data_IF_610052738450
#
_entry.id   IF_610052738450
#
_cell.length_a   1.000
_cell.length_b   1.000
_cell.length_c   1.000
_cell.angle_alpha   90.00
_cell.angle_beta   90.00
_cell.angle_gamma   90.00
#
_symmetry.space_group_name_H-M   'P 1'
#
loop_
_entity.id
_entity.type
_entity.pdbx_description
1 polymer ?
#
# COMPACT_ATOMS: atom_id res chain seq x y z
N UNK A 1 -8.96 -24.31 -24.68
CA UNK A 1 -10.13 -23.19 -25.13
C UNK A 1 -10.11 -22.83 -26.09
N UNK A 2 -11.83 -23.19 -26.73
CA UNK A 2 -11.91 -23.10 -28.38
C UNK A 2 -12.17 -21.37 -28.66
N UNK A 3 -11.19 -20.62 -29.59
CA UNK A 3 -11.40 -19.26 -29.83
C UNK A 3 -12.90 -19.25 -30.72
N UNK A 4 -13.51 -20.37 -31.44
CA UNK A 4 -14.89 -19.64 -32.11
C UNK A 4 -16.18 -20.74 -30.34
N UNK A 5 -15.89 -20.94 -29.75
CA UNK A 5 -16.40 -22.23 -29.01
C UNK A 5 -17.98 -21.34 -28.22
N UNK A 6 -18.53 -21.45 -28.35
CA UNK A 6 -20.02 -20.89 -28.18
C UNK A 6 -20.33 -19.98 -26.79
N UNK A 7 -21.20 -19.38 -27.02
CA UNK A 7 -21.33 -18.04 -26.11
C UNK A 7 -21.74 -17.98 -24.75
N UNK A 8 -20.28 -17.29 -23.80
CA UNK A 8 -20.59 -18.30 -22.66
C UNK A 8 -19.61 -18.81 -22.23
N UNK A 9 -18.50 -18.78 -23.05
CA UNK A 9 -17.55 -20.01 -22.71
C UNK A 9 -16.26 -19.06 -23.37
N UNK A 10 -15.13 -19.50 -22.59
CA UNK A 10 -13.94 -18.68 -22.50
C UNK A 10 -12.97 -19.12 -23.46
N UNK A 11 -12.23 -17.97 -25.03
CA UNK A 11 -11.46 -18.21 -25.36
C UNK A 11 -9.95 -18.42 -24.72
N UNK A 12 -8.63 -18.36 -25.49
CA UNK A 12 -7.68 -19.24 -25.02
C UNK A 12 -6.75 -18.02 -24.66
N UNK A 13 -7.13 -17.05 -24.78
CA UNK A 13 -7.06 -15.70 -23.80
C UNK A 13 -7.39 -15.32 -22.96
N UNK A 14 -8.82 -15.96 -22.30
CA UNK A 14 -9.52 -15.95 -21.27
C UNK A 14 -10.37 -14.72 -21.51
N UNK A 15 -10.69 -14.58 -22.57
CA UNK A 15 -12.03 -13.28 -23.14
C UNK A 15 -13.01 -14.09 -22.95
N UNK A 16 -14.38 -13.89 -22.76
CA UNK A 16 -15.63 -14.62 -22.95
C UNK A 16 -16.36 -14.13 -23.93
N UNK A 17 -16.06 -15.66 -24.99
CA UNK A 17 -16.80 -16.05 -25.98
C UNK A 17 -18.01 -15.16 -26.25
N UNK A 18 -18.37 -14.50 -27.65
CA UNK A 18 -19.95 -13.79 -27.80
C UNK A 18 -19.77 -12.41 -27.03
N UNK A 19 -19.36 -12.16 -26.17
CA UNK A 19 -19.64 -11.02 -24.86
C UNK A 19 -18.54 -9.91 -26.00
N UNK A 20 -17.13 -10.00 -26.88
CA UNK A 20 -16.12 -9.39 -27.26
C UNK A 20 -16.15 -9.37 -28.71
N UNK A 21 -16.55 -10.45 -29.72
CA UNK A 21 -16.41 -10.53 -30.67
C UNK A 21 -17.54 -9.33 -31.66
N UNK A 22 -16.21 -8.37 -32.12
CA UNK A 22 -16.60 -7.22 -32.37
C UNK A 22 -16.50 -5.82 -31.50
N UNK A 23 -16.33 -5.93 -30.06
CA UNK A 23 -15.86 -4.55 -29.36
C UNK A 23 -14.98 -4.01 -29.84
N UNK A 24 -14.31 -3.02 -30.05
CA UNK A 24 -13.77 -1.78 -29.80
C UNK A 24 -12.05 -2.56 -29.08
N UNK A 25 -11.44 -3.05 -30.07
CA UNK A 25 -9.42 -2.88 -29.58
C UNK A 25 -9.38 -1.65 -28.57
N UNK A 26 -9.50 -2.02 -27.35
CA UNK A 26 -8.81 -1.04 -26.52
C UNK A 26 -7.38 -0.84 -27.04
N UNK A 27 -6.83 -0.01 -26.93
CA UNK A 27 -5.46 0.71 -26.95
C UNK A 27 -4.93 1.43 -26.35
N UNK A 28 -3.78 1.50 -25.97
CA UNK A 28 -3.33 2.65 -25.11
C UNK A 28 -1.89 2.33 -24.91
N UNK A 29 -1.49 3.45 -25.83
CA UNK A 29 -0.08 3.40 -26.43
C UNK A 29 0.55 4.86 -25.68
N UNK A 30 1.75 5.05 -25.19
CA UNK A 30 2.33 5.71 -24.28
C UNK A 30 3.86 6.05 -24.80
N UNK A 31 4.37 7.28 -25.23
CA UNK A 31 5.80 7.43 -25.30
C UNK A 31 6.15 8.80 -24.42
N UNK A 32 7.14 8.61 -23.43
CA UNK A 32 7.33 9.48 -22.53
C UNK A 32 9.08 9.61 -22.31
N UNK A 33 9.42 10.95 -22.38
CA UNK A 33 10.50 11.55 -22.28
C UNK A 33 10.97 11.38 -20.66
N UNK A 34 12.15 10.63 -20.38
CA UNK A 34 12.66 10.13 -19.45
C UNK A 34 14.56 10.63 -18.98
N UNK A 35 14.64 10.87 -17.55
CA UNK A 35 16.28 11.41 -17.73
C UNK A 35 16.58 11.35 -16.44
N UNK A 36 17.86 11.93 -16.36
CA UNK A 36 18.58 11.93 -15.13
C UNK A 36 19.82 13.55 -15.76
N UNK A 37 19.87 14.40 -14.83
CA UNK A 37 21.23 15.01 -14.52
C UNK A 37 21.20 14.96 -13.45
N UNK A 38 22.62 15.19 -13.58
CA UNK A 38 23.52 15.58 -11.94
C UNK A 38 24.87 15.68 -11.92
N UNK A 39 25.27 15.77 -10.69
CA UNK A 39 26.12 16.07 -10.03
C UNK A 39 27.19 15.77 -8.83
N UNK A 40 28.18 15.30 -9.12
CA UNK A 40 29.20 14.62 -7.92
C UNK A 40 30.30 15.33 -7.46
N UNK A 41 30.55 16.19 -6.65
CA UNK A 41 32.07 17.00 -6.03
C UNK A 41 32.76 16.44 -5.26
N UNK A 42 33.62 15.93 -5.36
CA UNK A 42 34.93 15.88 -4.56
C UNK A 42 35.18 17.41 -3.94
N UNK A 43 34.77 16.78 -2.38
CA UNK A 43 36.11 17.69 -1.37
C UNK A 43 36.89 17.48 -1.09
N UNK A 44 37.42 16.28 -0.70
CA UNK A 44 38.37 16.02 -0.44
C UNK A 44 37.99 15.96 1.67
N UNK A 45 38.96 16.56 2.53
CA UNK A 45 38.90 17.06 3.85
C UNK A 45 37.89 18.05 3.76
N UNK A 46 37.03 17.86 4.31
CA UNK A 46 36.12 18.62 4.94
C UNK A 46 35.37 19.07 6.41
N UNK A 47 36.06 19.42 6.93
CA UNK A 47 35.88 19.92 8.54
C UNK A 47 36.31 18.70 9.41
N UNK A 48 35.42 18.02 10.01
CA UNK A 48 35.55 16.53 10.85
C UNK A 48 36.09 15.53 10.13
N UNK A 49 35.49 15.67 8.59
CA UNK A 49 35.43 14.32 7.48
C UNK A 49 36.97 13.80 7.04
N UNK A 50 37.40 12.70 6.64
CA UNK A 50 38.71 12.57 6.08
C UNK A 50 38.30 12.54 4.72
N UNK A 51 37.15 12.24 3.46
CA UNK A 51 37.05 12.06 2.30
C UNK A 51 35.34 12.92 2.48
N UNK A 52 35.12 13.69 1.81
CA UNK A 52 33.71 14.49 2.00
C UNK A 52 32.80 14.20 0.11
N UNK A 53 32.32 13.31 -0.69
CA UNK A 53 31.51 13.84 -1.53
C UNK A 53 30.20 14.23 -1.30
N UNK A 54 30.06 15.57 -2.27
CA UNK A 54 28.48 15.90 -2.55
C UNK A 54 28.57 15.38 -3.54
N UNK A 55 26.74 15.29 -3.77
CA UNK A 55 25.97 14.93 -4.88
C UNK A 55 24.97 15.54 -5.10
N UNK A 56 24.05 16.15 -6.42
CA UNK A 56 22.80 16.02 -6.23
C UNK A 56 22.24 15.80 -7.61
N UNK A 57 21.32 15.51 -7.80
CA UNK A 57 20.69 15.12 -9.38
C UNK A 57 18.84 15.43 -8.88
N UNK A 58 18.37 15.49 -10.04
CA UNK A 58 16.98 15.84 -10.68
C UNK A 58 16.67 14.73 -11.42
N UNK A 59 15.38 14.01 -11.52
CA UNK A 59 15.55 12.94 -12.71
C UNK A 59 14.09 13.20 -12.94
N UNK A 60 13.28 12.28 -13.96
CA UNK A 60 11.95 12.29 -14.58
C UNK A 60 11.89 10.95 -14.56
N UNK A 61 11.13 9.78 -14.06
CA UNK A 61 10.95 8.59 -14.75
C UNK A 61 9.35 8.65 -14.92
N UNK A 62 9.12 7.47 -15.35
CA UNK A 62 7.58 7.25 -15.33
C UNK A 62 7.06 5.71 -15.63
N UNK A 63 5.91 5.34 -15.20
CA UNK A 63 5.47 4.15 -15.53
C UNK A 63 4.05 4.24 -16.40
N UNK A 64 4.13 3.28 -17.01
CA UNK A 64 2.72 3.24 -18.14
C UNK A 64 1.93 3.49 -17.66
N UNK A 65 1.13 3.71 -18.39
CA UNK A 65 -0.83 3.72 -18.05
C UNK A 65 -1.20 2.10 -18.82
N UNK A 66 -2.60 2.33 -18.53
CA UNK A 66 -2.88 0.93 -19.16
C UNK A 66 -4.19 0.92 -19.22
N UNK A 67 -5.12 -0.73 -19.27
CA UNK A 67 -6.70 -0.63 -19.65
C UNK A 67 -7.14 -1.51 -18.25
N UNK A 68 -7.96 -0.86 -17.69
CA UNK A 68 -8.92 -1.53 -16.67
C UNK A 68 -9.66 -2.29 -17.24
N UNK A 69 -9.91 -3.55 -16.73
CA UNK A 69 -10.78 -4.83 -16.78
C UNK A 69 -12.10 -4.10 -17.23
N UNK A 70 -13.04 -4.77 -18.20
CA UNK A 70 -14.21 -4.35 -18.38
C UNK A 70 -15.04 -4.89 -16.82
N UNK A 71 -15.90 -4.11 -16.78
CA UNK A 71 -16.70 -4.06 -15.67
C UNK A 71 -17.93 -4.93 -16.31
N UNK A 72 -18.56 -5.60 -15.22
CA UNK A 72 -19.90 -6.21 -15.27
C UNK A 72 -20.84 -5.24 -15.39
N UNK A 73 -21.91 -5.41 -16.28
CA UNK A 73 -22.80 -4.51 -15.68
C UNK A 73 -23.35 -3.92 -14.46
N UNK A 74 -22.92 -2.69 -13.92
CA UNK A 74 -23.26 -2.20 -13.05
C UNK A 74 -23.29 -0.77 -12.58
N UNK A 75 -23.78 -0.23 -11.52
CA UNK A 75 -24.17 0.85 -11.20
C UNK A 75 -22.56 1.95 -11.26
N UNK A 76 -21.93 1.55 -10.99
CA UNK A 76 -20.01 2.31 -10.66
C UNK A 76 -19.97 1.99 -12.15
N UNK A 77 -19.52 3.13 -12.59
CA UNK A 77 -18.70 3.52 -13.79
C UNK A 77 -17.21 3.84 -13.48
N UNK A 78 -16.41 3.01 -14.13
CA UNK A 78 -14.99 3.02 -13.60
C UNK A 78 -14.47 3.85 -15.61
N UNK A 79 -13.09 4.86 -15.36
CA UNK A 79 -12.57 4.76 -16.63
C UNK A 79 -12.09 3.60 -16.79
N UNK A 80 -12.12 3.31 -18.62
CA UNK A 80 -11.54 1.97 -19.54
C UNK A 80 -9.85 1.92 -19.45
N UNK A 81 -9.37 2.79 -19.16
CA UNK A 81 -7.91 3.01 -19.29
C UNK A 81 -7.77 4.16 -17.77
N UNK A 82 -6.00 4.31 -17.84
CA UNK A 82 -5.60 4.60 -16.65
C UNK A 82 -4.05 5.17 -17.31
N UNK A 83 -3.82 6.86 -17.13
CA UNK A 83 -2.92 7.55 -17.18
C UNK A 83 -1.42 6.80 -16.66
N UNK A 84 -0.25 7.34 -17.44
CA UNK A 84 1.17 6.57 -16.95
C UNK A 84 1.00 7.75 -15.94
N UNK A 85 1.96 7.15 -14.76
CA UNK A 85 2.45 8.10 -13.60
C UNK A 85 3.69 8.47 -13.81
N UNK A 86 3.96 9.68 -13.30
CA UNK A 86 5.29 10.12 -13.52
C UNK A 86 6.08 10.65 -11.91
N UNK A 87 6.98 10.47 -11.75
CA UNK A 87 7.82 10.74 -10.43
C UNK A 87 9.74 12.07 -11.13
N UNK A 88 8.82 13.37 -10.23
CA UNK A 88 10.24 14.40 -10.58
C UNK A 88 10.42 14.15 -9.58
N UNK A 89 11.85 13.86 -9.41
CA UNK A 89 12.75 13.23 -8.37
C UNK A 89 13.89 14.66 -7.97
N UNK A 90 13.63 14.96 -6.90
CA UNK A 90 14.87 15.91 -6.23
C UNK A 90 15.59 15.35 -5.35
N UNK A 91 17.00 15.17 -5.28
CA UNK A 91 17.92 14.68 -4.44
C UNK A 91 19.31 15.29 -4.51
N UNK A 92 19.36 15.66 -2.97
CA UNK A 92 20.89 15.89 -2.57
C UNK A 92 21.66 15.16 -1.52
N UNK A 93 23.00 15.01 -1.05
CA UNK A 93 23.02 14.25 -0.12
C UNK A 93 24.73 14.50 -0.48
N UNK A 94 25.68 13.98 1.10
CA UNK A 94 26.97 13.69 1.31
C UNK A 94 27.29 12.31 1.24
N UNK A 95 28.61 11.49 1.02
CA UNK A 95 29.30 10.77 1.44
C UNK A 95 30.40 10.42 1.59
N UNK A 96 30.64 10.65 3.40
CA UNK A 96 31.71 10.95 4.03
C UNK A 96 32.76 10.07 4.39
N UNK A 97 33.89 9.47 4.49
CA UNK A 97 34.74 9.06 5.24
C UNK A 97 35.04 9.82 6.86
N UNK A 98 34.92 9.21 7.75
CA UNK A 98 35.57 9.64 9.64
C UNK A 98 36.38 8.65 10.10
N UNK A 99 37.17 9.88 10.96
CA UNK A 99 37.76 8.80 11.77
C UNK A 99 39.60 8.24 11.58
N UNK A 100 39.90 8.67 10.78
CA UNK A 100 41.23 8.06 9.68
C UNK A 100 40.22 6.81 8.51
N UNK A 101 39.47 6.72 8.11
CA UNK A 101 38.73 5.58 7.46
C UNK A 101 37.87 4.56 7.61
N UNK A 102 37.80 4.94 9.65
CA UNK A 102 38.14 3.93 10.65
C UNK A 102 35.71 4.37 10.57
N UNK A 103 34.78 5.59 10.21
CA UNK A 103 33.85 5.50 9.93
C UNK A 103 33.51 6.42 8.31
N UNK A 104 32.10 5.48 8.32
CA UNK A 104 31.54 6.21 7.55
C UNK A 104 30.15 7.16 7.22
N UNK A 105 30.10 8.04 6.89
CA UNK A 105 28.47 8.85 6.89
C UNK A 105 27.95 8.89 5.68
N UNK A 106 26.30 8.58 5.29
CA UNK A 106 25.79 9.42 4.31
C UNK A 106 24.81 9.91 4.51
N UNK A 107 24.51 10.47 3.90
CA UNK A 107 23.33 11.36 4.53
C UNK A 107 22.49 12.16 2.96
N UNK A 108 21.14 11.86 2.86
CA UNK A 108 20.48 12.47 1.73
C UNK A 108 19.24 13.42 2.08
N UNK A 109 18.55 14.00 1.20
CA UNK A 109 17.79 14.53 1.71
C UNK A 109 16.76 14.67 0.08
N UNK A 110 15.33 14.43 -0.36
CA UNK A 110 15.01 14.06 -1.37
C UNK A 110 13.65 14.87 -1.26
N UNK A 111 13.13 15.57 -2.29
CA UNK A 111 11.73 15.85 -2.92
C UNK A 111 11.25 15.17 -3.95
N UNK A 112 10.13 14.19 -4.24
CA UNK A 112 9.28 13.26 -5.03
C UNK A 112 8.06 14.20 -5.10
N UNK A 113 7.89 14.55 -6.40
CA UNK A 113 6.60 15.25 -6.88
C UNK A 113 5.83 14.31 -7.70
N UNK A 114 5.35 13.10 -7.88
CA UNK A 114 3.78 11.80 -8.44
C UNK A 114 3.29 13.14 -8.92
N UNK A 115 3.04 12.45 -10.26
CA UNK A 115 1.83 12.72 -11.11
C UNK A 115 1.22 11.92 -12.01
N UNK A 116 -0.13 11.30 -11.27
CA UNK A 116 -0.82 10.54 -11.89
C UNK A 116 -0.19 9.09 -11.03
N UNK A 117 0.25 9.20 -9.51
CA UNK A 117 0.61 7.56 -8.68
C UNK A 117 -0.51 7.11 -9.27
N UNK A 118 -0.50 5.74 -9.84
CA UNK A 118 -1.18 4.75 -9.70
C UNK A 118 -1.61 3.44 -8.76
N UNK A 119 -2.69 3.93 -8.02
CA UNK A 119 -3.70 3.17 -7.30
C UNK A 119 -4.49 2.09 -7.40
N UNK A 120 -4.75 1.21 -6.33
CA UNK A 120 -5.35 0.25 -7.62
C UNK A 120 -6.47 -0.02 -6.07
N UNK A 121 -7.61 -0.48 -6.70
CA UNK A 121 -8.58 -0.60 -6.15
C UNK A 121 -9.84 -2.00 -6.25
N UNK A 122 -10.29 -2.24 -5.45
CA UNK A 122 -11.71 -3.70 -6.14
C UNK A 122 -13.10 -2.86 -6.08
N UNK A 123 -13.57 -2.99 -7.42
CA UNK A 123 -14.67 -2.43 -7.74
C UNK A 123 -15.02 -3.77 -8.41
N UNK A 124 -16.31 -4.02 -8.10
CA UNK A 124 -17.56 -4.93 -8.70
C UNK A 124 -16.26 -6.03 -9.06
N UNK A 125 -15.84 -6.42 -8.56
CA UNK A 125 -14.98 -8.00 -7.99
C UNK A 125 -13.82 -7.59 -9.31
N UNK A 126 -13.28 -6.76 -9.92
CA UNK A 126 -11.87 -6.34 -10.31
C UNK A 126 -11.44 -5.68 -10.20
N UNK A 127 -10.08 -5.70 -10.55
CA UNK A 127 -9.15 -4.97 -9.62
C UNK A 127 -8.85 -3.50 -10.81
N UNK A 128 -9.31 -2.57 -10.08
CA UNK A 128 -8.91 -1.10 -11.34
C UNK A 128 -8.08 -0.41 -10.92
N UNK A 129 -7.19 0.23 -11.59
CA UNK A 129 -6.17 1.51 -11.71
C UNK A 129 -6.80 3.03 -11.36
N UNK A 130 -6.93 3.53 -10.82
CA UNK A 130 -7.16 5.03 -10.40
C UNK A 130 -5.92 5.98 -10.77
N UNK A 131 -5.71 7.39 -10.89
CA UNK A 131 -4.54 8.33 -11.27
C UNK A 131 -4.45 9.12 -9.81
N UNK A 132 -3.87 9.26 -9.15
CA UNK A 132 -3.87 10.19 -7.98
C UNK A 132 -2.48 10.80 -7.67
N UNK A 133 -2.71 12.51 -7.14
CA UNK A 133 -1.33 13.07 -7.42
C UNK A 133 -0.54 13.15 -6.14
N UNK A 134 0.85 12.75 -5.80
CA UNK A 134 1.32 12.81 -4.21
C UNK A 134 2.38 13.45 -4.56
N UNK A 135 3.28 13.72 -2.98
CA UNK A 135 3.99 14.08 -2.84
C UNK A 135 4.85 13.58 -1.67
N UNK A 136 6.42 13.56 -1.83
CA UNK A 136 6.76 12.60 -0.80
C UNK A 136 8.17 13.29 -0.28
N UNK A 137 8.52 13.78 1.05
CA UNK A 137 9.54 14.10 1.27
C UNK A 137 10.21 13.52 2.38
N UNK A 138 11.87 13.52 1.95
CA UNK A 138 12.36 12.92 3.31
C UNK A 138 14.00 12.91 3.28
N UNK A 139 14.18 12.71 4.56
CA UNK A 139 16.27 12.64 5.08
C UNK A 139 15.82 11.40 5.59
N UNK A 140 17.58 10.89 4.81
CA UNK A 140 17.91 9.43 5.50
C UNK A 140 19.27 9.73 5.77
N UNK A 141 19.88 9.09 6.69
CA UNK A 141 21.07 8.82 7.34
C UNK A 141 21.48 7.62 7.41
N UNK A 142 22.74 7.63 7.21
CA UNK A 142 23.72 6.41 7.35
C UNK A 142 24.60 6.31 8.08
N UNK A 143 25.37 5.66 8.82
CA UNK A 143 26.19 5.71 10.03
C UNK A 143 27.04 4.83 10.07
N UNK A 144 28.43 4.33 9.77
CA UNK A 144 29.08 3.11 10.13
C UNK A 144 30.17 3.29 11.02
N UNK A 145 30.19 2.95 12.41
CA UNK A 145 32.11 3.53 12.80
C UNK A 145 32.49 2.16 13.54
N UNK A 146 33.46 2.14 12.52
CA UNK A 146 34.38 1.14 13.78
C UNK A 146 35.16 1.67 14.74
N UNK A 147 34.03 1.84 15.92
CA UNK A 147 34.95 2.77 17.22
C UNK A 147 36.65 2.23 17.57
N UNK A 148 36.46 0.66 18.08
CA UNK A 148 37.98 0.10 18.00
C UNK A 148 38.08 -0.94 17.45
N UNK A 149 39.39 -1.73 16.99
CA UNK A 149 39.55 -2.71 16.58
C UNK A 149 38.11 -4.02 17.31
N UNK A 150 37.61 -3.69 18.03
CA UNK A 150 36.65 -4.73 18.51
C UNK A 150 35.17 -4.45 18.32
N UNK A 151 35.21 -3.05 18.30
CA UNK A 151 33.74 -2.69 18.65
C UNK A 151 33.58 -1.97 17.49
N UNK A 152 32.19 -1.97 16.92
CA UNK A 152 31.49 -1.38 15.98
C UNK A 152 30.10 -1.26 16.02
N UNK A 153 30.02 0.19 15.53
CA UNK A 153 28.21 0.61 15.77
C UNK A 153 27.50 0.56 14.14
N UNK A 154 26.33 0.25 13.29
CA UNK A 154 26.09 0.65 12.44
C UNK A 154 24.60 1.32 12.78
N UNK A 155 24.33 2.40 12.21
CA UNK A 155 22.87 2.83 12.38
C UNK A 155 22.59 3.29 11.31
N UNK A 156 21.15 3.56 10.84
CA UNK A 156 20.02 4.08 9.67
C UNK A 156 18.60 4.76 10.91
N UNK A 157 18.80 6.07 10.11
CA UNK A 157 17.62 6.85 10.12
C UNK A 157 16.63 7.64 9.00
N UNK A 158 15.52 6.93 8.62
CA UNK A 158 14.79 7.47 7.68
C UNK A 158 13.45 8.07 8.02
N UNK A 159 13.42 9.57 7.87
CA UNK A 159 12.05 10.48 8.01
C UNK A 159 11.57 10.78 6.59
N UNK A 160 9.99 10.41 7.29
CA UNK A 160 9.71 10.17 5.49
C UNK A 160 8.09 10.83 6.13
N UNK A 161 7.92 11.84 5.06
CA UNK A 161 6.66 12.50 4.73
C UNK A 161 6.05 12.47 3.38
N UNK A 162 4.94 11.17 3.13
CA UNK A 162 4.68 10.83 2.02
C UNK A 162 2.84 11.19 1.80
N UNK A 163 2.43 12.05 1.18
CA UNK A 163 1.18 12.66 1.51
C UNK A 163 0.57 12.83 -0.63
N UNK A 164 -0.79 12.56 -0.49
CA UNK A 164 -1.45 12.63 -1.43
C UNK A 164 -1.84 14.32 -1.28
N UNK A 165 -1.72 14.64 -2.91
CA UNK A 165 -2.34 16.08 -2.64
C UNK A 165 -3.61 16.16 -2.69
N UNK A 166 -4.00 17.40 -3.19
CA UNK A 166 -5.75 17.55 -3.29
C UNK A 166 -6.67 16.87 -4.08
N UNK A 167 -7.47 15.65 -3.38
CA UNK A 167 -7.95 14.53 -4.05
C UNK A 167 -9.07 14.33 -3.11
N UNK A 168 -10.32 13.97 -3.59
CA UNK A 168 -11.58 12.95 -3.65
C UNK A 168 -11.40 11.71 -4.14
N UNK A 169 -11.46 10.79 -3.49
CA UNK A 169 -11.65 9.51 -3.35
C UNK A 169 -13.05 8.75 -3.12
N UNK A 170 -13.30 7.64 -3.85
CA UNK A 170 -14.47 7.04 -3.26
C UNK A 170 -13.69 5.81 -2.09
N UNK A 171 -13.75 5.27 -1.19
CA UNK A 171 -14.15 4.67 -0.40
C UNK A 171 -14.58 2.92 -0.71
N UNK A 172 -14.40 2.44 -1.68
CA UNK A 172 -15.58 1.16 -2.03
C UNK A 172 -15.37 0.31 -0.74
N UNK A 173 -15.53 0.81 0.58
CA UNK A 173 -14.90 0.14 1.65
C UNK A 173 -16.58 1.02 2.77
N UNK A 174 -16.11 2.21 2.54
CA UNK A 174 -16.92 3.03 2.89
C UNK A 174 -17.51 4.03 2.12
N UNK A 175 -18.36 3.56 1.20
CA UNK A 175 -18.99 4.21 -0.05
C UNK A 175 -19.87 5.12 0.36
N UNK A 176 -20.21 5.37 1.97
CA UNK A 176 -21.00 6.27 2.49
C UNK A 176 -20.53 8.01 2.71
N UNK A 177 -18.51 7.36 3.21
CA UNK A 177 -17.89 8.67 3.92
C UNK A 177 -18.57 8.64 5.32
N UNK A 178 -19.25 7.72 5.47
CA UNK A 178 -20.10 8.43 6.87
C UNK A 178 -21.12 9.76 6.96
N UNK A 179 -21.77 9.83 5.75
CA UNK A 179 -22.67 10.85 5.63
C UNK A 179 -24.29 9.97 6.26
N UNK A 180 -24.88 10.18 6.85
CA UNK A 180 -25.88 9.37 7.54
C UNK A 180 -26.87 9.89 6.74
N UNK A 181 -26.73 10.60 5.48
CA UNK A 181 -28.49 10.78 4.62
C UNK A 181 -28.19 9.43 3.83
N UNK A 182 -27.10 8.67 3.68
CA UNK A 182 -26.74 7.54 2.50
C UNK A 182 -26.77 6.53 3.20
N UNK A 183 -27.12 5.41 2.63
CA UNK A 183 -27.05 3.69 3.43
C UNK A 183 -26.88 3.00 2.34
N UNK A 184 -25.48 2.49 2.45
CA UNK A 184 -24.99 0.79 2.09
C UNK A 184 -26.38 0.08 2.00
N UNK A 185 -26.38 -0.43 0.60
CA UNK A 185 -27.94 -1.63 0.46
C UNK A 185 -27.03 -2.46 -0.20
N UNK A 186 -27.02 -3.95 0.04
CA UNK A 186 -26.36 -4.97 -0.47
C UNK A 186 -27.52 -5.92 -1.69
N UNK A 187 -27.16 -5.98 -2.79
CA UNK A 187 -28.14 -6.57 -3.58
C UNK A 187 -28.01 -8.15 -4.03
N UNK A 188 -28.60 -8.91 -3.20
CA UNK A 188 -28.76 -9.78 -2.71
C UNK A 188 -28.89 -10.81 -4.00
N UNK A 189 -28.94 -10.03 -5.57
CA UNK A 189 -28.75 -11.10 -6.58
C UNK A 189 -27.52 -11.19 -7.38
N UNK A 190 -26.65 -10.01 -7.47
CA UNK A 190 -25.16 -9.55 -7.55
C UNK A 190 -23.97 -9.76 -6.56
N UNK A 191 -24.47 -9.24 -5.67
CA UNK A 191 -23.40 -9.40 -4.06
C UNK A 191 -22.57 -7.69 -3.78
N UNK A 192 -23.20 -7.24 -4.75
CA UNK A 192 -22.83 -5.85 -4.81
C UNK A 192 -23.07 -4.79 -3.90
N UNK A 193 -22.70 -3.60 -3.61
CA UNK A 193 -23.52 -2.74 -2.71
C UNK A 193 -23.84 -1.72 -3.87
N UNK A 194 -24.79 -1.40 -3.35
CA UNK A 194 -25.41 0.18 -3.92
C UNK A 194 -25.43 1.47 -2.57
N UNK A 195 -25.48 2.36 -3.04
CA UNK A 195 -25.75 3.47 -2.40
C UNK A 195 -27.35 4.14 -2.57
N UNK A 196 -27.57 4.46 -1.45
CA UNK A 196 -29.36 4.71 -1.76
C UNK A 196 -29.63 5.63 -0.33
N UNK A 197 -30.31 6.76 -0.80
CA UNK A 197 -31.18 7.76 0.73
C UNK A 197 -31.37 7.38 1.39
N UNK A 198 -31.11 7.84 2.56
CA UNK A 198 -31.72 7.16 3.73
C UNK A 198 -33.01 7.09 3.53
N UNK A 199 -33.55 8.82 3.53
CA UNK A 199 -34.74 8.89 3.01
C UNK A 199 -35.86 8.44 2.19
N UNK A 200 -35.04 8.14 1.13
CA UNK A 200 -35.91 7.06 -0.01
C UNK A 200 -36.01 5.98 0.43
N UNK A 201 -35.14 5.31 0.85
CA UNK A 201 -35.17 3.56 1.49
C UNK A 201 -36.24 3.88 2.68
N UNK A 202 -36.06 4.77 3.64
CA UNK A 202 -37.71 4.88 4.69
C UNK A 202 -38.78 4.79 3.89
N UNK A 203 -38.89 5.84 3.00
CA UNK A 203 -40.38 5.67 2.93
C UNK A 203 -40.86 4.76 1.83
N UNK A 204 -39.91 3.98 1.00
CA UNK A 204 -40.08 2.66 0.61
C UNK A 204 -40.85 1.63 1.19
N UNK A 205 -39.77 1.69 2.58
CA UNK A 205 -40.21 0.39 3.03
C UNK A 205 -41.46 0.58 3.87
N UNK A 206 -41.84 1.78 4.12
CA UNK A 206 -43.14 2.00 5.19
C UNK A 206 -44.25 2.01 4.00
N UNK A 207 -43.91 2.13 2.64
CA UNK A 207 -45.31 2.02 1.51
C UNK A 207 -45.20 1.19 0.92
N UNK A 208 -44.32 -0.38 1.68
CA UNK A 208 -44.48 -1.31 1.32
C UNK A 208 -44.73 -2.46 1.64
N UNK A 209 -44.69 -1.98 2.89
CA UNK A 209 -45.04 -2.62 4.65
C UNK A 209 -45.93 -3.64 4.95
N UNK A 210 -46.16 -5.30 4.78
CA UNK A 210 -47.59 -5.54 4.64
C UNK A 210 -48.57 -5.51 3.62
N UNK A 211 -47.77 -4.67 2.57
CA UNK A 211 -48.46 -4.91 1.12
C UNK A 211 -48.11 -6.23 0.41
N UNK A 212 -48.91 -5.97 -0.94
CA UNK A 212 -48.29 -7.40 -2.03
C UNK A 212 -46.49 -7.05 -2.63
N UNK A 213 -46.41 -5.66 -2.20
CA UNK A 213 -45.10 -4.78 -2.40
C UNK A 213 -43.88 -5.22 -1.90
N UNK A 214 -44.17 -6.03 -0.52
CA UNK A 214 -43.14 -6.36 0.86
C UNK A 214 -41.89 -6.76 0.37
N UNK A 215 -41.74 -7.54 -1.10
CA UNK A 215 -40.26 -8.10 -1.76
C UNK A 215 -39.75 -7.06 -2.83
N UNK A 216 -40.93 -5.82 -2.73
CA UNK A 216 -39.53 -4.88 -3.86
C UNK A 216 -38.19 -4.06 -2.91
N UNK A 217 -38.27 -3.81 -2.30
CA UNK A 217 -37.22 -3.59 -1.59
C UNK A 217 -35.91 -3.59 -1.86
N UNK A 218 -35.76 -5.29 -2.16
CA UNK A 218 -34.73 -6.25 -2.82
C UNK A 218 -34.02 -5.62 -4.09
N UNK A 219 -34.99 -4.65 -4.88
CA UNK A 219 -34.71 -4.33 -6.04
C UNK A 219 -34.25 -2.73 -6.24
N UNK A 220 -33.74 -2.33 -5.00
CA UNK A 220 -33.22 -0.55 -4.61
C UNK A 220 -31.75 -0.56 -5.38
N UNK A 221 -31.13 -1.69 -5.80
CA UNK A 221 -29.58 -1.54 -6.15
C UNK A 221 -29.94 -1.45 -7.48
N UNK A 222 -31.69 -1.99 -8.31
CA UNK A 222 -31.88 -1.72 -9.59
C UNK A 222 -33.25 -0.75 -9.32
N UNK A 223 -33.02 0.36 -9.85
CA UNK A 223 -33.92 1.19 -10.15
C UNK A 223 -35.25 1.49 -10.70
N UNK A 224 -34.40 1.22 -12.07
CA UNK A 224 -35.12 0.68 -13.41
C UNK A 224 -36.22 -0.59 -13.04
N UNK A 225 -35.98 -1.76 -12.26
CA UNK A 225 -36.78 -2.94 -12.08
C UNK A 225 -37.63 -2.13 -10.88
N UNK A 226 -36.97 -1.93 -10.18
CA UNK A 226 -37.47 -1.04 -9.15
C UNK A 226 -38.68 -0.27 -9.38
N UNK A 227 -38.69 0.65 -10.63
CA UNK A 227 -39.67 1.76 -10.84
C UNK A 227 -40.90 1.12 -11.64
N UNK A 228 -40.35 0.27 -12.06
CA UNK A 228 -41.23 -0.70 -13.34
C UNK A 228 -42.67 -1.65 -12.49
N UNK A 229 -42.03 -1.99 -11.56
CA UNK A 229 -42.27 -2.93 -10.31
C UNK A 229 -43.40 -2.20 -9.86
N UNK A 230 -43.17 -0.92 -9.25
CA UNK A 230 -44.02 0.26 -8.60
C UNK A 230 -45.04 0.95 -9.35
N UNK A 231 -44.88 1.13 -10.56
CA UNK A 231 -45.55 1.65 -11.87
C UNK A 231 -46.89 0.72 -11.80
N UNK A 232 -46.43 -0.69 -11.87
CA UNK A 232 -47.49 -1.38 -12.00
C UNK A 232 -48.84 -1.42 -11.29
N UNK A 233 -48.38 -1.42 -9.83
CA UNK A 233 -48.92 -1.39 -8.79
C UNK A 233 -49.68 -0.29 -8.25
N UNK A 234 -49.14 1.03 -8.29
CA UNK A 234 -49.43 2.17 -7.98
C UNK A 234 -49.48 3.75 -8.48
N UNK A 235 -49.18 3.24 -9.85
CA UNK A 235 -48.75 4.04 -11.00
C UNK A 235 -47.80 5.03 -11.08
N UNK A 236 -47.24 5.50 -12.09
CA UNK A 236 -45.81 5.71 -12.46
C UNK A 236 -45.33 7.37 -11.19
N UNK A 237 -46.64 7.74 -11.22
CA UNK A 237 -46.21 9.77 -10.04
C UNK A 237 -46.08 8.77 -8.83
N UNK A 238 -46.45 8.05 -8.24
CA UNK A 238 -46.17 7.27 -7.02
C UNK A 238 -44.96 6.57 -6.73
N UNK A 239 -44.38 5.81 -7.75
CA UNK A 239 -43.15 4.53 -8.70
C UNK A 239 -42.01 6.26 -8.49
N UNK A 240 -42.21 6.71 -8.96
CA UNK A 240 -41.06 7.67 -8.90
C UNK A 240 -40.55 8.54 -7.74
N UNK A 241 -41.64 8.90 -6.83
CA UNK A 241 -41.59 9.10 -5.72
C UNK A 241 -41.16 8.29 -4.69
N UNK A 242 -41.29 7.26 -5.02
CA UNK A 242 -40.88 6.10 -4.11
C UNK A 242 -39.59 5.42 -4.60
N UNK A 243 -39.00 5.66 -5.76
CA UNK A 243 -37.38 4.59 -6.14
C UNK A 243 -36.63 5.95 -5.78
N UNK A 244 -35.99 5.29 -4.26
CA UNK A 244 -34.68 6.14 -3.95
C UNK A 244 -33.55 6.52 -4.60
N UNK A 245 -33.26 7.88 -4.87
CA UNK A 245 -32.43 8.34 -5.00
C UNK A 245 -30.75 7.15 -4.77
N UNK A 246 -30.36 7.38 -6.03
CA UNK A 246 -28.93 6.51 -5.94
C UNK A 246 -27.67 7.20 -6.38
N UNK A 247 -26.81 7.00 -5.44
CA UNK A 247 -25.26 7.19 -5.46
C UNK A 247 -24.38 6.33 -6.09
N UNK A 248 -24.07 6.13 -8.02
CA UNK A 248 -24.11 4.77 -8.20
C UNK A 248 -22.75 4.41 -8.03
N UNK A 249 -21.63 5.46 -7.60
CA UNK A 249 -20.56 5.58 -7.24
C UNK A 249 -19.96 5.79 -6.00
N UNK A 250 -20.95 6.05 -5.08
CA UNK A 250 -20.87 6.18 -3.70
C UNK A 250 -20.62 7.87 -3.51
N UNK A 251 -20.44 8.27 -2.44
CA UNK A 251 -20.40 9.46 -1.76
C UNK A 251 -18.06 9.71 -1.49
N UNK A 252 -17.32 10.13 -2.73
CA UNK A 252 -16.12 10.63 -2.14
C UNK A 252 -15.85 11.01 -1.04
N UNK A 253 -14.88 10.57 -0.79
CA UNK A 253 -13.93 10.97 0.73
C UNK A 253 -12.96 11.69 0.58
N UNK A 254 -12.72 12.99 1.13
CA UNK A 254 -11.27 13.70 0.91
C UNK A 254 -10.61 13.55 1.36
N UNK A 255 -9.38 12.88 0.76
CA UNK A 255 -8.00 12.51 1.07
C UNK A 255 -7.15 13.19 1.16
N UNK A 256 -7.66 14.40 0.85
CA UNK A 256 -6.46 15.31 0.62
C UNK A 256 -5.26 15.37 1.93
N UNK A 257 -3.74 15.64 1.97
CA UNK A 257 -2.98 15.63 2.69
C UNK A 257 -2.81 13.88 3.33
N UNK A 258 -3.57 13.26 3.37
CA UNK A 258 -3.85 11.98 3.88
C UNK A 258 -2.06 10.77 3.85
N UNK A 259 -1.44 10.62 4.56
CA UNK A 259 -0.52 9.65 4.41
C UNK A 259 -0.85 8.21 3.32
N UNK A 260 0.36 7.99 2.38
CA UNK A 260 0.51 6.88 1.62
C UNK A 260 0.47 5.79 2.73
N UNK A 261 -0.16 4.56 1.73
CA UNK A 261 -0.33 3.53 2.85
C UNK A 261 1.30 2.91 2.76
N UNK A 262 1.64 1.78 3.96
CA UNK A 262 2.96 1.53 4.77
C UNK A 262 3.92 2.76 4.26
N UNK A 263 3.79 3.74 4.47
CA UNK A 263 5.02 5.13 4.25
C UNK A 263 4.93 5.45 6.05
N UNK A 264 5.86 4.71 6.81
CA UNK A 264 6.11 5.13 8.51
C UNK A 264 7.11 6.52 8.19
N UNK A 265 6.48 7.50 8.78
CA UNK A 265 7.38 9.03 9.13
C UNK A 265 8.60 8.50 9.55
N UNK A 266 9.23 7.82 10.46
CA UNK A 266 10.25 7.35 10.57
C UNK A 266 10.41 5.99 11.06
N UNK A 267 12.11 5.51 10.62
CA UNK A 267 12.68 4.41 11.19
C UNK A 267 13.74 4.56 11.17
N UNK A 268 13.92 3.45 12.54
CA UNK A 268 15.45 3.57 13.01
C UNK A 268 15.92 2.50 13.07
N UNK A 269 17.26 2.25 12.88
CA UNK A 269 17.84 0.67 12.94
C UNK A 269 19.23 1.08 13.21
N UNK A 270 19.39 0.22 14.69
CA UNK A 270 20.79 0.16 15.47
C UNK A 270 21.48 -0.84 15.08
N UNK A 271 22.55 -1.53 14.74
CA UNK A 271 23.59 -2.48 15.30
C UNK A 271 24.90 -1.99 15.96
N UNK A 272 24.81 -3.27 16.72
CA UNK A 272 26.12 -3.04 17.73
C UNK A 272 27.07 -4.25 18.04
N UNK A 273 27.91 -4.30 17.37
CA UNK A 273 28.78 -5.62 17.80
C UNK A 273 30.47 -5.67 18.26
N UNK A 274 30.55 -6.34 19.36
CA UNK A 274 31.64 -6.81 19.98
C UNK A 274 31.76 -7.97 19.55
N UNK A 275 33.84 -7.87 19.07
CA UNK A 275 34.75 -9.17 18.67
C UNK A 275 35.42 -9.46 19.36
N UNK A 276 35.64 -10.59 19.91
CA UNK A 276 36.88 -10.96 20.89
C UNK A 276 37.63 -12.22 20.45
N UNK A 277 38.71 -12.53 20.72
CA UNK A 277 39.18 -13.17 20.13
C UNK A 277 39.60 -14.22 21.51
N UNK A 278 39.14 -15.31 22.00
CA UNK A 278 39.36 -16.53 22.74
C UNK A 278 40.72 -17.38 22.65
N UNK A 279 41.64 -17.38 22.67
CA UNK A 279 42.64 -17.73 22.72
C UNK A 279 43.50 -18.42 21.43
N UNK A 280 43.91 -18.87 21.46
CA UNK A 280 44.36 -19.75 19.62
C UNK A 280 43.29 -20.32 18.94
N UNK A 281 43.09 -19.54 17.84
CA UNK A 281 42.14 -19.75 17.03
C UNK A 281 40.47 -19.84 17.31
N UNK A 282 40.44 -19.40 18.27
CA UNK A 282 38.85 -18.82 18.63
C UNK A 282 38.19 -17.85 18.80
N UNK A 283 37.87 -17.12 18.05
CA UNK A 283 36.88 -15.53 18.09
C UNK A 283 35.48 -15.97 18.73
N UNK A 284 35.03 -14.81 19.05
CA UNK A 284 33.47 -14.69 18.98
C UNK A 284 32.91 -12.80 18.93
N UNK A 285 31.65 -12.75 18.52
CA UNK A 285 31.20 -12.04 18.24
C UNK A 285 29.61 -11.87 18.84
N UNK A 286 29.79 -10.91 19.64
CA UNK A 286 28.40 -10.31 20.05
C UNK A 286 27.77 -9.56 19.09
N UNK A 287 26.12 -9.45 18.85
CA UNK A 287 25.69 -8.72 18.28
C UNK A 287 24.49 -8.29 18.75
N UNK A 288 24.03 -7.05 18.94
CA UNK A 288 22.64 -6.56 18.89
C UNK A 288 22.47 -5.65 18.19
N UNK A 289 20.94 -5.94 17.66
CA UNK A 289 20.39 -5.07 16.36
C UNK A 289 18.61 -4.51 17.25
N UNK A 290 18.86 -3.19 16.98
CA UNK A 290 17.43 -2.90 17.12
C UNK A 290 16.57 -2.05 16.22
N UNK A 291 15.15 -2.42 16.17
CA UNK A 291 14.34 -1.41 14.83
C UNK A 291 13.23 -0.90 15.66
N UNK A 292 13.36 0.14 15.26
CA UNK A 292 12.28 0.84 15.62
C UNK A 292 11.19 1.36 14.15
N UNK A 293 9.83 1.12 14.24
CA UNK A 293 8.79 1.62 12.80
C UNK A 293 7.99 2.87 13.41
N UNK A 294 7.78 3.94 13.32
CA UNK A 294 6.64 5.05 13.36
C UNK A 294 5.35 4.36 12.78
N UNK A 295 4.08 4.55 13.43
CA UNK A 295 3.19 4.16 12.97
C UNK A 295 2.32 4.28 11.70
N UNK A 296 1.74 4.26 11.02
CA UNK A 296 1.46 4.41 9.32
C UNK A 296 -0.11 3.39 9.28
N UNK A 297 -0.40 4.16 7.90
CA UNK A 297 -1.64 3.16 7.37
C UNK A 297 -1.38 2.05 6.71
N UNK A 298 -2.90 1.52 6.91
CA UNK A 298 -2.48 0.46 5.16
C UNK A 298 -3.56 0.54 4.08
N UNK A 299 -4.18 1.42 4.38
CA UNK A 299 -5.08 2.16 3.05
C UNK A 299 -4.98 3.81 2.82
N UNK A 300 -5.15 4.30 1.32
CA UNK A 300 -4.76 5.84 1.71
C UNK A 300 -6.17 6.91 2.76
N UNK A 301 -6.71 6.20 2.88
CA UNK A 301 -8.18 6.74 3.67
C UNK A 301 -8.23 7.68 5.23
N UNK A 302 -6.91 6.58 5.91
CA UNK A 302 -6.21 7.10 6.94
C UNK A 302 -7.12 6.83 8.26
N UNK A 303 -7.88 6.06 7.99
CA UNK A 303 -9.03 5.70 8.96
C UNK A 303 -8.39 5.34 10.28
N UNK A 304 -9.53 5.32 11.27
CA UNK A 304 -8.52 4.32 12.55
C UNK A 304 -8.42 3.12 12.17
N UNK A 305 -8.98 2.45 11.49
CA UNK A 305 -9.66 0.71 11.08
C UNK A 305 -8.29 0.42 10.45
N UNK A 306 -7.47 1.36 9.64
CA UNK A 306 -6.51 1.28 8.96
C UNK A 306 -5.31 1.29 9.67
N UNK A 307 -4.88 1.96 10.56
CA UNK A 307 -3.82 2.19 11.39
C UNK A 307 -3.05 1.19 12.23
N UNK A 308 -2.18 1.25 11.70
CA UNK A 308 -0.82 0.23 12.16
C UNK A 308 0.17 0.83 12.80
N UNK A 309 -0.34 0.74 14.62
CA UNK A 309 1.06 1.32 15.17
C UNK A 309 2.09 1.18 15.34
N UNK A 310 3.08 2.00 16.03
CA UNK A 310 4.62 1.75 16.10
C UNK A 310 4.91 0.42 16.88
N UNK A 311 5.80 -0.29 16.53
CA UNK A 311 6.20 -1.13 16.80
C UNK A 311 7.89 -1.09 17.02
N UNK A 312 8.82 -2.05 17.13
CA UNK A 312 10.08 -1.86 17.55
C UNK A 312 10.41 -3.24 17.82
N UNK A 313 11.72 -3.88 17.28
CA UNK A 313 12.10 -5.39 17.22
C UNK A 313 14.00 -5.39 18.10
N UNK A 314 14.01 -6.15 18.42
CA UNK A 314 15.38 -6.21 19.07
C UNK A 314 15.47 -7.80 19.43
N UNK A 315 17.18 -7.79 18.29
CA UNK A 315 17.98 -8.82 18.50
C UNK A 315 18.86 -9.13 18.99
N UNK A 316 19.65 -10.48 19.50
CA UNK A 316 20.63 -10.31 20.01
C UNK A 316 21.28 -12.18 19.27
N UNK A 317 22.30 -12.27 19.36
CA UNK A 317 23.73 -13.23 18.46
C UNK A 317 24.48 -13.35 19.70
N UNK A 318 25.19 -14.14 19.67
CA UNK A 318 26.63 -14.55 20.19
C UNK A 318 27.57 -16.20 19.14
N UNK A 319 28.06 -15.27 18.54
CA UNK A 319 28.83 -16.63 17.88
C UNK A 319 30.32 -16.81 18.13
N UNK A 320 30.84 -17.97 18.21
CA UNK A 320 31.88 -18.62 18.41
C UNK A 320 32.38 -19.61 17.04
N UNK A 321 33.74 -18.58 16.78
CA UNK A 321 34.44 -19.62 15.47
C UNK A 321 35.99 -19.87 15.81
N UNK A 322 36.07 -20.96 15.36
CA UNK A 322 37.20 -21.84 15.40
C UNK A 322 37.67 -22.28 13.76
N UNK A 323 38.48 -21.07 13.34
CA UNK A 323 39.33 -20.95 12.02
C UNK A 323 39.71 -22.64 11.72
N UNK A 324 40.73 -23.01 13.06
CA UNK A 324 41.50 -24.38 12.51
C UNK A 324 40.61 -25.46 12.45
N UNK A 325 39.63 -25.56 13.27
CA UNK A 325 38.43 -26.43 12.86
C UNK A 325 37.29 -26.43 11.96
N UNK A 326 37.23 -25.04 11.64
CA UNK A 326 36.15 -25.09 10.63
C UNK A 326 35.03 -24.80 10.94
N UNK A 327 34.53 -24.73 12.50
CA UNK A 327 34.21 -24.80 13.20
C UNK A 327 33.08 -23.41 13.67
N UNK A 328 31.51 -22.95 13.28
CA UNK A 328 31.13 -22.24 13.69
C UNK A 328 30.03 -22.44 14.68
N UNK A 329 29.43 -22.15 15.75
CA UNK A 329 28.45 -22.03 16.65
C UNK A 329 28.11 -20.69 16.78
N UNK A 330 26.67 -20.22 16.96
CA UNK A 330 25.94 -18.93 16.84
C UNK A 330 24.70 -19.66 18.08
N UNK A 331 24.51 -19.09 19.28
CA UNK A 331 23.22 -18.76 20.05
C UNK A 331 22.95 -17.44 19.28
N UNK A 332 21.26 -16.98 19.11
CA UNK A 332 20.53 -16.21 18.71
C UNK A 332 19.55 -16.41 19.72
N UNK A 333 18.96 -15.01 19.91
CA UNK A 333 17.29 -15.06 19.84
C UNK A 333 17.16 -13.94 19.04
N UNK A 334 15.36 -13.76 18.65
CA UNK A 334 14.85 -13.24 18.13
C UNK A 334 13.91 -12.33 18.57
N UNK A 335 13.37 -11.22 18.54
CA UNK A 335 12.04 -10.67 19.08
C UNK A 335 12.52 -10.83 20.73
N UNK A 336 13.60 -9.95 21.14
CA UNK A 336 13.70 -9.93 22.35
C UNK A 336 12.95 -9.30 23.65
N UNK A 337 12.42 -8.43 22.43
CA UNK A 337 11.13 -7.96 23.83
C UNK A 337 9.99 -7.89 23.86
N UNK A 338 10.00 -9.48 23.11
CA UNK A 338 8.49 -9.72 23.02
C UNK A 338 7.76 -9.33 22.29
N UNK A 339 7.43 -7.61 21.27
CA UNK A 339 6.62 -7.16 21.22
C UNK A 339 6.00 -7.91 20.10
N UNK A 340 4.79 -8.37 20.14
CA UNK A 340 3.37 -8.68 19.36
C UNK A 340 2.90 -7.68 18.48
N UNK A 341 3.26 -6.77 17.86
CA UNK A 341 2.52 -5.56 17.65
C UNK A 341 2.24 -6.61 15.53
N UNK A 342 0.97 -5.76 15.03
CA UNK A 342 0.50 -5.62 14.04
C UNK A 342 1.62 -5.26 12.87
N UNK A 343 2.49 -6.01 12.13
CA UNK A 343 3.30 -5.37 11.03
C UNK A 343 2.68 -5.07 9.61
N UNK A 344 1.59 -5.61 9.54
CA UNK A 344 0.64 -5.07 8.20
C UNK A 344 -0.35 -5.73 8.25
N UNK A 345 -1.39 -5.28 7.71
CA UNK A 345 -2.81 -5.42 7.40
C UNK A 345 -3.18 -5.63 5.74
N UNK A 346 -4.47 -6.14 5.97
CA UNK A 346 -5.26 -6.03 4.44
C UNK A 346 -6.39 -6.64 4.81
N UNK A 347 -7.20 -5.27 4.03
CA UNK A 347 -8.91 -5.47 4.12
C UNK A 347 -9.09 -6.14 3.11
N UNK A 348 -10.21 -6.60 2.74
CA UNK A 348 -10.96 -7.58 1.97
C UNK A 348 -12.03 -6.94 1.29
N UNK A 349 -12.16 -6.89 0.13
CA UNK A 349 -13.46 -6.50 -0.14
C UNK A 349 -14.73 -7.29 -0.17
N UNK A 350 -15.71 -6.65 -0.56
CA UNK A 350 -17.23 -6.43 0.25
C UNK A 350 -17.57 -8.03 -0.35
N UNK A 351 -17.45 -8.22 -1.17
CA UNK A 351 -17.67 -9.64 -1.91
C UNK A 351 -17.29 -10.73 -1.04
N UNK A 352 -16.11 -10.42 -0.56
CA UNK A 352 -15.05 -11.70 0.59
C UNK A 352 -15.69 -11.12 2.07
N UNK A 353 -16.63 -10.28 2.42
CA UNK A 353 -17.15 -10.17 3.97
C UNK A 353 -16.47 -9.23 4.20
N UNK A 354 -15.46 -8.38 3.86
CA UNK A 354 -14.89 -6.88 4.57
C UNK A 354 -14.00 -7.35 5.91
N UNK A 355 -13.74 -8.54 6.01
CA UNK A 355 -12.42 -8.87 7.08
C UNK A 355 -11.07 -8.34 6.81
N UNK A 356 -10.45 -8.25 8.17
CA UNK A 356 -9.09 -7.69 8.06
C UNK A 356 -8.29 -8.49 8.28
N UNK A 357 -7.73 -9.35 7.31
CA UNK A 357 -5.90 -9.70 7.91
C UNK A 357 -5.18 -9.30 8.32
N UNK A 358 -4.20 -9.44 9.50
CA UNK A 358 -3.33 -9.17 9.80
C UNK A 358 -2.27 -9.93 10.09
N UNK A 359 -0.96 -9.57 9.58
CA UNK A 359 0.35 -9.83 10.22
C UNK A 359 0.97 -9.84 11.14
N UNK A 360 1.67 -10.27 11.92
CA UNK A 360 1.77 -10.18 13.40
C UNK A 360 3.71 -10.07 13.26
N UNK A 361 3.78 -9.43 14.15
CA UNK A 361 5.89 -9.85 14.45
C UNK A 361 5.55 -11.13 14.49
N UNK A 362 7.06 -11.74 14.44
CA UNK A 362 7.25 -12.98 14.91
C UNK A 362 7.69 -13.24 16.04
N UNK A 363 7.04 -14.17 17.15
CA UNK A 363 6.82 -14.26 18.32
C UNK A 363 8.45 -14.82 18.48
N UNK A 364 8.97 -14.01 19.91
CA UNK A 364 10.31 -14.65 20.84
C UNK A 364 10.62 -16.10 20.92
N UNK A 365 12.15 -16.42 19.43
CA UNK A 365 12.91 -17.45 19.34
C UNK A 365 14.07 -17.59 19.91
N UNK A 366 14.37 -18.57 20.04
CA UNK A 366 15.58 -18.79 20.46
C UNK A 366 16.37 -19.70 19.97
N UNK A 367 17.16 -19.66 19.31
CA UNK A 367 17.97 -20.17 18.21
C UNK A 367 19.20 -20.87 18.69
N UNK A 368 19.77 -22.08 18.21
CA UNK A 368 21.27 -22.67 17.60
C UNK A 368 21.21 -23.04 16.33
N UNK A 369 22.43 -22.07 15.77
CA UNK A 369 23.31 -22.72 14.48
C UNK A 369 24.35 -23.12 14.78
N UNK A 370 24.87 -24.25 14.06
CA UNK A 370 26.06 -25.19 14.47
C UNK A 370 26.65 -25.22 12.34
N UNK A 371 27.52 -24.65 12.05
CA UNK A 371 28.06 -24.60 10.86
C UNK A 371 29.84 -25.12 11.00
N UNK A 372 29.80 -26.42 9.60
CA UNK A 372 31.60 -26.68 9.98
C UNK A 372 31.69 -26.77 8.32
N UNK A 373 32.94 -25.91 8.04
CA UNK A 373 33.52 -26.20 7.18
C UNK A 373 34.51 -26.94 6.63
N UNK A 374 34.68 -27.99 5.88
CA UNK A 374 35.69 -29.18 5.29
C UNK A 374 37.31 -28.53 4.73
#
# INVERSE_FOLDING_TARGET
LDPAGPAGTYNDGGQLNGEFEGGPVQKADFQELTGRFGFDWKLGDFGPTDDTMLYAFISRGYKGGGINPPQSAGLVTVKNTFDPEFINAFEVGTKSTLFGGAGQMNLAAFYYDYKGYQISSIVNRSSINENVDAKVAGFEAEFYWQMTNNFRVDTTLGLLSAKLKDQSLLDTYDQTGGDPNWLIVKDAATTQNCVASAAGVQALLAATAGTALEGTPALICNPTALNATLATYLGQATADALTPALAPNGIPTDVSDNFLPRAPETTLSVGAQYEMELGKNWSTILRGDFYYQADMYSRIFNLEADKIDSWQNANASLSFSNEGAGLEVELYVKNLLEDDQITSQYLTDASSGLYTNVFLLEPRQFGIRIGKTW
#
